data_IF_868362935852
#
_entry.id   IF_868362935852
#
_cell.length_a   1.000
_cell.length_b   1.000
_cell.length_c   1.000
_cell.angle_alpha   90.00
_cell.angle_beta   90.00
_cell.angle_gamma   90.00
#
_symmetry.space_group_name_H-M   'P 1'
#
loop_
_entity.id
_entity.type
_entity.pdbx_description
1 polymer ?
#
# COMPACT_ATOMS: atom_id res chain seq x y z
N UNK A 1 71.62 29.55 -22.05
CA UNK A 1 70.91 28.34 -22.10
C UNK A 1 70.06 28.15 -20.75
N UNK A 2 69.07 28.00 -20.54
CA UNK A 2 68.05 27.67 -19.36
C UNK A 2 68.48 26.72 -18.42
N UNK A 3 68.94 27.04 -17.10
CA UNK A 3 69.28 26.09 -16.19
C UNK A 3 68.50 24.94 -16.53
N UNK A 4 69.16 23.69 -16.43
CA UNK A 4 68.85 21.94 -16.84
C UNK A 4 67.82 22.26 -15.05
N UNK A 5 68.74 22.36 -14.12
CA UNK A 5 67.70 22.31 -12.67
C UNK A 5 66.82 22.93 -12.61
N UNK A 6 66.32 24.01 -13.15
CA UNK A 6 64.98 24.66 -12.78
C UNK A 6 64.14 24.00 -14.13
N UNK A 7 64.34 23.37 -14.99
CA UNK A 7 63.38 22.84 -16.24
C UNK A 7 63.25 21.45 -15.19
N UNK A 8 64.10 20.85 -14.15
CA UNK A 8 63.79 19.51 -13.31
C UNK A 8 62.69 19.69 -12.85
N UNK A 9 62.73 20.56 -12.32
CA UNK A 9 62.05 21.68 -10.91
C UNK A 9 60.66 21.86 -11.31
N UNK A 10 60.22 22.74 -12.31
CA UNK A 10 59.45 22.58 -12.86
C UNK A 10 58.66 21.34 -13.54
N UNK A 11 59.28 20.73 -14.10
CA UNK A 11 58.14 19.00 -14.67
C UNK A 11 57.89 18.61 -13.39
N UNK A 12 58.88 18.35 -12.28
CA UNK A 12 58.61 17.88 -11.02
C UNK A 12 57.34 18.20 -10.43
N UNK A 13 57.04 19.95 -10.09
CA UNK A 13 56.00 20.06 -9.63
C UNK A 13 54.53 20.15 -10.78
N UNK A 14 55.01 20.32 -12.01
CA UNK A 14 53.81 19.93 -12.54
C UNK A 14 53.22 18.68 -12.78
N UNK A 15 53.96 17.68 -12.60
CA UNK A 15 53.93 16.47 -13.00
C UNK A 15 54.09 16.07 -15.02
N UNK A 16 55.35 16.51 -15.36
CA UNK A 16 55.17 16.53 -16.82
C UNK A 16 56.64 16.05 -16.88
N UNK A 17 56.13 14.92 -17.99
CA UNK A 17 57.52 14.87 -18.52
C UNK A 17 58.19 15.19 -19.34
N UNK A 18 59.75 15.53 -19.02
CA UNK A 18 60.57 16.49 -19.79
C UNK A 18 60.95 16.45 -21.16
N UNK A 19 60.24 15.07 -21.54
CA UNK A 19 60.13 14.87 -23.50
C UNK A 19 58.84 15.74 -24.35
N UNK A 20 57.65 15.36 -22.82
CA UNK A 20 57.00 16.25 -22.88
C UNK A 20 57.06 17.98 -23.18
N UNK A 21 57.26 18.40 -22.54
CA UNK A 21 57.86 20.11 -22.67
C UNK A 21 58.45 20.67 -23.72
N UNK A 22 59.63 19.74 -24.53
CA UNK A 22 60.34 19.86 -25.56
C UNK A 22 59.53 19.65 -26.92
N UNK A 23 58.97 18.65 -26.70
CA UNK A 23 58.15 18.19 -27.83
C UNK A 23 56.62 18.92 -28.07
N UNK A 24 56.60 20.02 -27.30
CA UNK A 24 55.19 20.90 -27.29
C UNK A 24 53.74 20.39 -27.65
N UNK A 25 54.22 18.71 -27.02
CA UNK A 25 52.53 18.12 -26.69
C UNK A 25 52.61 17.90 -25.13
N UNK A 26 51.51 18.85 -24.61
CA UNK A 26 51.03 18.55 -23.44
C UNK A 26 50.03 17.13 -23.35
N UNK A 27 49.75 16.34 -23.48
CA UNK A 27 48.62 15.32 -23.21
C UNK A 27 47.80 15.92 -22.36
N UNK A 28 46.22 16.32 -22.84
CA UNK A 28 45.48 17.29 -22.23
C UNK A 28 44.68 15.70 -21.86
N UNK A 29 44.78 15.48 -20.45
CA UNK A 29 43.84 14.44 -19.52
C UNK A 29 42.84 14.71 -20.32
N UNK A 30 42.70 13.29 -20.68
CA UNK A 30 40.67 13.48 -21.95
C UNK A 30 39.76 13.01 -20.19
N UNK A 31 38.87 13.60 -20.10
CA UNK A 31 38.22 13.26 -18.86
C UNK A 31 36.86 13.20 -19.51
N UNK A 32 37.12 12.62 -20.88
CA UNK A 32 35.65 12.05 -21.23
C UNK A 32 35.54 10.74 -20.52
N UNK A 33 36.56 9.52 -20.20
CA UNK A 33 35.88 8.80 -19.84
C UNK A 33 36.20 8.47 -18.33
N UNK A 34 35.94 9.54 -17.62
CA UNK A 34 35.18 9.71 -16.04
C UNK A 34 34.07 10.01 -16.53
N UNK A 35 33.85 11.09 -17.17
CA UNK A 35 32.32 11.40 -17.21
C UNK A 35 31.33 10.54 -17.68
N UNK A 36 31.88 9.55 -18.53
CA UNK A 36 31.08 8.77 -19.48
C UNK A 36 30.97 7.55 -18.08
N UNK A 37 31.67 7.00 -17.38
CA UNK A 37 31.33 6.41 -15.88
C UNK A 37 30.55 6.91 -15.47
N UNK A 38 30.33 8.50 -15.05
CA UNK A 38 29.51 9.25 -14.12
C UNK A 38 28.41 9.41 -14.91
N UNK A 39 28.21 9.65 -16.09
CA UNK A 39 26.47 9.18 -16.96
C UNK A 39 26.37 7.94 -16.59
N UNK A 40 26.98 6.64 -16.83
CA UNK A 40 26.20 5.83 -16.74
C UNK A 40 25.68 5.15 -15.14
N UNK A 41 26.33 5.60 -14.31
CA UNK A 41 26.36 5.66 -12.42
C UNK A 41 24.63 6.32 -12.69
N UNK A 42 24.74 7.38 -12.95
CA UNK A 42 23.62 8.36 -12.82
C UNK A 42 22.22 7.80 -13.36
N UNK A 43 22.44 6.84 -14.50
CA UNK A 43 21.35 6.38 -15.47
C UNK A 43 20.80 5.40 -14.97
N UNK A 44 21.92 4.39 -14.06
CA UNK A 44 21.60 3.22 -13.28
C UNK A 44 20.80 3.48 -12.23
N UNK A 45 21.04 4.99 -11.47
CA UNK A 45 20.21 5.26 -10.37
C UNK A 45 19.00 5.30 -10.73
N UNK A 46 18.88 6.08 -11.48
CA UNK A 46 17.39 6.53 -12.62
C UNK A 46 16.89 5.56 -12.71
N UNK A 47 17.45 4.58 -13.15
CA UNK A 47 16.27 3.32 -13.50
C UNK A 47 16.26 2.25 -12.66
N UNK A 48 16.94 2.06 -11.26
CA UNK A 48 16.10 2.02 -9.43
C UNK A 48 15.44 2.37 -9.27
N UNK A 49 15.06 3.75 -9.57
CA UNK A 49 14.31 4.99 -8.81
C UNK A 49 12.84 4.51 -9.38
N UNK A 50 13.15 4.37 -11.03
CA UNK A 50 11.58 4.40 -11.97
C UNK A 50 11.49 2.90 -11.34
N UNK A 51 12.04 1.83 -11.36
CA UNK A 51 11.48 0.24 -11.09
C UNK A 51 11.06 0.64 -9.59
N UNK A 52 11.50 1.20 -8.67
CA UNK A 52 10.67 1.55 -7.30
C UNK A 52 9.57 2.42 -7.23
N UNK A 53 9.15 3.12 -8.13
CA UNK A 53 7.87 4.35 -8.20
C UNK A 53 7.19 3.05 -8.58
N UNK A 54 7.07 2.18 -9.71
CA UNK A 54 6.35 2.15 -10.50
C UNK A 54 5.70 0.74 -9.64
N UNK A 55 6.31 -0.15 -9.07
CA UNK A 55 5.95 -0.99 -7.85
C UNK A 55 5.29 0.20 -6.40
N UNK A 56 4.88 0.62 -6.57
CA UNK A 56 4.32 1.53 -5.27
C UNK A 56 2.85 2.02 -6.00
N UNK A 57 2.68 1.90 -7.52
CA UNK A 57 1.24 2.59 -7.86
C UNK A 57 0.38 1.60 -7.03
N UNK A 58 -0.96 2.69 -6.40
CA UNK A 58 -2.08 1.73 -5.72
C UNK A 58 -3.53 1.47 -6.84
N UNK A 59 -4.07 0.47 -6.84
CA UNK A 59 -5.32 -0.07 -7.84
C UNK A 59 -5.96 0.25 -6.47
N UNK A 60 -7.46 1.23 -6.95
CA UNK A 60 -8.49 1.13 -6.32
C UNK A 60 -9.59 0.63 -6.98
N UNK A 61 -10.64 -0.14 -5.62
CA UNK A 61 -11.70 -0.67 -6.19
C UNK A 61 -12.76 -0.62 -5.00
N UNK A 62 -14.33 -0.54 -5.86
CA UNK A 62 -15.51 -0.76 -4.74
C UNK A 62 -15.23 -1.52 -3.91
N UNK A 63 -16.05 -1.37 -3.01
CA UNK A 63 -16.44 -2.49 -2.17
C UNK A 63 -18.17 -2.11 -1.89
N UNK A 64 -18.68 -2.91 -2.42
CA UNK A 64 -20.43 -2.77 -2.60
C UNK A 64 -21.11 -4.14 -1.74
N UNK A 65 -22.46 -3.78 -1.31
CA UNK A 65 -23.34 -5.09 -1.54
C UNK A 65 -24.23 -4.87 -2.00
N UNK A 66 -25.05 -5.80 -2.58
CA UNK A 66 -26.57 -5.92 -3.20
C UNK A 66 -27.65 -5.34 -1.64
N UNK A 67 -28.30 -4.83 -1.70
CA UNK A 67 -29.61 -4.83 -0.42
C UNK A 67 -30.23 -5.80 -0.61
N UNK A 68 -30.12 -6.87 -0.52
CA UNK A 68 -31.35 -7.71 0.80
C UNK A 68 -31.90 -7.20 2.00
N UNK A 69 -30.64 -7.24 2.83
CA UNK A 69 -31.25 -6.47 4.24
C UNK A 69 -29.81 -5.62 4.53
N UNK A 70 -28.76 -5.24 4.11
CA UNK A 70 -27.95 -4.41 4.48
C UNK A 70 -27.49 -3.39 2.88
N UNK A 71 -26.91 -2.47 3.25
CA UNK A 71 -26.27 -1.50 2.09
C UNK A 71 -25.38 -1.13 2.72
N UNK A 72 -23.99 -1.80 2.02
CA UNK A 72 -22.55 -1.92 2.34
C UNK A 72 -21.81 -0.78 1.41
N UNK A 73 -21.07 0.10 1.79
CA UNK A 73 -20.18 0.82 0.46
C UNK A 73 -18.93 1.22 1.26
N UNK A 74 -17.99 0.84 0.46
CA UNK A 74 -16.18 1.39 1.05
C UNK A 74 -15.30 0.90 0.05
N UNK A 75 -14.30 1.10 0.27
CA UNK A 75 -13.35 0.97 -1.06
C UNK A 75 -12.25 0.49 -0.75
N UNK A 76 -11.48 -0.25 -1.60
CA UNK A 76 -10.08 -1.13 -1.52
C UNK A 76 -9.07 -0.36 -1.97
N UNK A 77 -8.16 0.25 -1.50
CA UNK A 77 -6.66 0.22 -1.82
C UNK A 77 -5.88 -0.72 -1.92
N UNK A 78 -5.43 -0.98 -2.81
CA UNK A 78 -4.36 -2.26 -2.71
C UNK A 78 -2.64 -1.83 -3.93
N UNK A 79 -2.02 -2.62 -3.40
CA UNK A 79 -0.82 -2.47 -4.37
C UNK A 79 -0.06 -4.32 -4.00
N UNK A 80 1.14 -4.30 -4.93
CA UNK A 80 1.58 -5.88 -4.76
C UNK A 80 1.61 -6.15 -3.22
N UNK A 81 2.02 -5.48 -2.20
CA UNK A 81 2.65 -5.56 -0.63
C UNK A 81 1.49 -5.40 0.38
N UNK A 82 0.77 -4.25 -0.17
CA UNK A 82 -0.05 -3.81 0.85
C UNK A 82 -1.38 -3.70 0.50
N UNK A 83 -2.61 -3.88 1.40
CA UNK A 83 -4.08 -3.28 1.20
C UNK A 83 -4.67 -2.61 2.30
N UNK A 84 -5.22 -0.89 1.93
CA UNK A 84 -5.85 -0.30 2.84
C UNK A 84 -7.51 -0.73 2.56
N UNK A 85 -8.52 -1.18 3.52
CA UNK A 85 -9.73 -1.16 3.41
C UNK A 85 -10.60 -0.06 3.77
N UNK A 86 -11.27 0.52 3.41
CA UNK A 86 -12.18 1.52 4.07
C UNK A 86 -13.35 1.26 3.91
N UNK A 87 -14.57 1.15 4.94
CA UNK A 87 -16.11 0.33 4.88
C UNK A 87 -16.45 2.01 5.28
N UNK A 88 -16.77 3.17 4.68
CA UNK A 88 -17.70 3.93 4.65
C UNK A 88 -18.91 4.17 5.55
N UNK A 89 -19.89 3.04 5.40
CA UNK A 89 -21.43 3.11 5.38
C UNK A 89 -21.82 1.53 5.70
N UNK A 90 -22.55 1.22 6.66
CA UNK A 90 -23.00 0.23 6.84
C UNK A 90 -24.69 0.74 7.72
N UNK A 91 -25.52 0.15 6.22
CA UNK A 91 -26.81 0.74 6.33
C UNK A 91 -27.87 -0.62 6.39
N UNK A 92 -28.77 -0.88 7.59
CA UNK A 92 -29.24 -1.58 7.70
C UNK A 92 -31.22 -1.50 6.67
N UNK A 93 -31.36 -2.45 5.68
CA UNK A 93 -32.45 -2.06 4.91
C UNK A 93 -33.66 -3.11 5.20
N UNK A 94 -33.27 -3.88 5.99
CA UNK A 94 -34.01 -4.68 6.45
C UNK A 94 -35.97 -4.67 7.01
N UNK A 95 -35.88 -3.35 6.94
CA UNK A 95 -37.68 -3.16 6.93
C UNK A 95 -37.63 -2.37 8.46
N UNK A 96 -38.57 -2.49 8.89
CA UNK A 96 -38.66 -1.60 10.26
C UNK A 96 -38.28 -2.48 11.69
N UNK A 97 -37.29 -1.98 11.46
CA UNK A 97 -36.33 -2.89 12.65
C UNK A 97 -36.48 -1.75 14.17
N UNK A 98 -37.38 -1.93 14.77
CA UNK A 98 -37.76 -1.69 15.98
C UNK A 98 -36.94 -2.71 17.29
N UNK A 99 -36.36 -3.65 17.23
CA UNK A 99 -35.71 -4.54 17.74
C UNK A 99 -34.59 -3.68 18.39
N UNK A 100 -34.64 -3.81 19.73
CA UNK A 100 -33.54 -3.21 20.81
C UNK A 100 -32.49 -4.44 20.93
N UNK A 101 -31.17 -4.17 20.87
CA UNK A 101 -30.67 -5.14 21.80
C UNK A 101 -29.31 -4.56 22.41
N UNK A 102 -29.11 -4.85 23.83
CA UNK A 102 -28.08 -4.88 24.49
C UNK A 102 -26.56 -5.06 24.32
N UNK A 103 -26.66 -5.68 23.32
CA UNK A 103 -24.97 -6.24 22.88
C UNK A 103 -25.35 -6.18 21.33
N UNK A 104 -24.08 -5.65 20.57
CA UNK A 104 -23.97 -6.15 19.39
C UNK A 104 -22.71 -5.64 18.53
N UNK A 105 -22.27 -7.18 18.48
CA UNK A 105 -20.70 -6.59 17.21
C UNK A 105 -21.04 -6.55 16.03
N UNK A 106 -20.10 -5.83 15.23
CA UNK A 106 -19.97 -6.19 13.86
C UNK A 106 -18.20 -6.46 13.50
N UNK A 107 -18.01 -7.62 12.53
CA UNK A 107 -16.77 -7.46 12.58
C UNK A 107 -16.24 -8.15 11.40
N UNK A 108 -15.09 -7.50 10.60
CA UNK A 108 -14.82 -7.48 9.73
C UNK A 108 -14.14 -8.99 9.14
N UNK A 109 -14.64 -9.84 8.86
CA UNK A 109 -13.55 -10.80 8.02
C UNK A 109 -12.47 -10.98 6.34
N UNK A 110 -11.62 -11.52 6.75
CA UNK A 110 -11.11 -12.05 5.21
C UNK A 110 -11.16 -14.09 5.12
N UNK A 111 -12.03 -14.12 4.58
CA UNK A 111 -12.05 -15.68 4.12
C UNK A 111 -11.02 -16.38 3.54
N UNK A 112 -10.07 -17.20 4.10
CA UNK A 112 -9.14 -17.57 2.53
C UNK A 112 -9.11 -19.22 2.67
N UNK A 113 -9.02 -19.72 1.90
CA UNK A 113 -9.95 -21.27 1.36
C UNK A 113 -10.28 -22.59 2.60
N UNK A 114 -9.45 -22.21 4.16
CA UNK A 114 -9.69 -22.80 5.76
C UNK A 114 -9.75 -22.11 6.79
N UNK A 115 -9.05 -20.72 6.19
CA UNK A 115 -8.75 -19.98 7.38
C UNK A 115 -9.70 -18.45 7.89
N UNK A 116 -10.63 -18.53 8.70
CA UNK A 116 -10.99 -16.93 9.00
C UNK A 116 -10.75 -16.48 9.44
N UNK A 117 -9.61 -14.82 8.75
CA UNK A 117 -9.15 -14.17 9.45
C UNK A 117 -9.50 -12.73 10.15
N UNK A 118 -9.94 -12.74 11.37
CA UNK A 118 -10.54 -11.34 11.76
C UNK A 118 -9.49 -10.40 11.43
N UNK A 119 -9.87 -9.04 10.92
CA UNK A 119 -9.40 -8.19 10.58
C UNK A 119 -9.73 -7.07 11.67
N UNK A 120 -10.68 -6.56 11.98
CA UNK A 120 -10.96 -5.57 12.73
C UNK A 120 -13.10 -5.35 13.52
N UNK A 121 -13.18 -5.25 14.59
CA UNK A 121 -14.20 -5.37 15.12
C UNK A 121 -14.73 -4.04 15.82
N UNK A 122 -15.96 -3.68 15.97
CA UNK A 122 -16.91 -3.00 17.00
C UNK A 122 -17.44 -3.48 17.43
N UNK A 123 -17.79 -3.32 19.02
CA UNK A 123 -18.85 -4.21 19.78
C UNK A 123 -19.06 -2.83 20.51
N UNK A 124 -20.66 -3.03 20.91
CA UNK A 124 -21.03 -2.19 21.59
C UNK A 124 -22.10 -2.87 22.63
N UNK A 125 -21.71 -2.59 23.96
CA UNK A 125 -22.17 -3.18 25.06
C UNK A 125 -23.23 -2.29 25.95
N UNK A 126 -24.61 -2.35 26.46
CA UNK A 126 -25.01 -1.00 27.31
C UNK A 126 -26.35 -1.29 26.92
N UNK A 127 -27.35 0.69 27.24
CA UNK A 127 -28.45 0.08 27.07
C UNK A 127 -29.08 0.05 25.84
N UNK A 128 -29.94 -0.61 25.95
CA UNK A 128 -30.90 -1.18 24.45
C UNK A 128 -30.81 -0.20 23.49
N UNK A 129 -30.17 -0.29 22.38
CA UNK A 129 -30.27 0.38 21.06
C UNK A 129 -30.71 -0.58 19.69
N UNK A 130 -31.14 0.24 18.75
CA UNK A 130 -31.94 -0.31 17.44
C UNK A 130 -30.04 -0.74 16.77
N UNK A 131 -30.40 -2.10 15.78
CA UNK A 131 -29.24 -1.94 15.14
C UNK A 131 -28.83 -0.83 14.40
N UNK A 132 -29.55 -0.39 13.36
CA UNK A 132 -29.60 0.95 12.84
C UNK A 132 -28.85 1.95 13.07
N UNK A 133 -29.42 2.54 14.59
CA UNK A 133 -28.00 3.38 14.98
C UNK A 133 -26.90 2.92 15.54
N UNK A 134 -26.43 1.27 15.54
CA UNK A 134 -25.60 1.11 15.95
C UNK A 134 -24.29 1.28 14.53
N UNK A 135 -24.93 0.98 13.60
CA UNK A 135 -24.47 0.43 12.22
C UNK A 135 -23.96 2.23 12.12
N UNK A 136 -24.95 2.78 12.19
CA UNK A 136 -24.79 4.15 11.67
C UNK A 136 -23.50 4.83 12.26
N UNK A 137 -22.55 4.51 13.04
CA UNK A 137 -21.00 4.86 13.86
C UNK A 137 -20.31 4.15 13.31
N UNK A 138 -20.39 2.38 12.72
CA UNK A 138 -18.98 2.08 12.12
C UNK A 138 -18.86 2.47 11.02
N UNK A 139 -17.53 2.47 11.21
CA UNK A 139 -16.63 2.83 9.76
C UNK A 139 -15.22 1.89 10.25
N UNK A 140 -15.13 0.70 9.04
CA UNK A 140 -13.75 0.28 8.90
C UNK A 140 -13.19 0.99 8.77
N UNK A 141 -11.66 1.13 8.94
CA UNK A 141 -10.31 1.68 8.34
C UNK A 141 -9.16 0.91 8.89
N UNK A 142 -8.93 -0.02 8.14
CA UNK A 142 -7.69 -0.93 8.00
C UNK A 142 -6.23 -0.38 7.13
N UNK A 143 -5.59 0.34 7.90
CA UNK A 143 -4.43 0.63 6.97
C UNK A 143 -3.18 -0.27 6.72
N UNK A 144 -2.14 -0.67 5.58
CA UNK A 144 -1.05 -1.41 5.96
C UNK A 144 -1.42 -2.83 5.88
N UNK A 145 -2.74 -3.56 5.66
CA UNK A 145 -3.11 -4.69 5.85
C UNK A 145 -2.54 -5.23 4.98
N UNK A 146 -2.40 -6.81 4.97
CA UNK A 146 -0.96 -7.46 4.05
C UNK A 146 -1.73 -8.15 2.92
N UNK A 147 -1.90 -7.76 1.47
CA UNK A 147 -2.07 -7.27 0.31
C UNK A 147 -3.13 -8.79 0.24
N UNK A 148 -4.17 -8.19 0.11
CA UNK A 148 -5.65 -9.55 -0.47
C UNK A 148 -5.32 -10.34 -1.45
N UNK A 149 -4.70 -9.13 -2.56
CA UNK A 149 -4.40 -9.89 -4.03
C UNK A 149 -2.82 -10.57 -3.92
N UNK A 150 -2.19 -10.51 -3.05
CA UNK A 150 -0.77 -11.72 -2.99
C UNK A 150 -0.93 -13.03 -3.59
N UNK A 151 -2.10 -13.50 -3.66
CA UNK A 151 -1.93 -14.97 -4.08
C UNK A 151 -3.45 -15.00 -5.07
N UNK A 152 -3.37 -15.28 -6.34
CA UNK A 152 -4.35 -14.83 -7.18
C UNK A 152 -5.65 -15.81 -7.14
N UNK A 153 -6.12 -16.27 -5.67
CA UNK A 153 -7.23 -16.69 -4.89
C UNK A 153 -8.16 -15.44 -4.40
N UNK A 154 -9.13 -16.12 -4.72
CA UNK A 154 -10.35 -14.86 -4.57
C UNK A 154 -10.22 -14.88 -2.73
N UNK A 155 -10.08 -14.09 -1.96
CA UNK A 155 -9.88 -13.60 -0.86
C UNK A 155 -11.55 -13.12 -0.45
N UNK A 156 -12.12 -14.02 -0.21
CA UNK A 156 -13.57 -12.93 0.50
C UNK A 156 -13.50 -12.22 1.72
N UNK A 157 -14.03 -11.02 1.33
CA UNK A 157 -14.62 -10.00 2.41
C UNK A 157 -15.90 -9.96 2.56
N UNK A 158 -16.05 -10.40 4.28
CA UNK A 158 -17.37 -10.05 4.99
C UNK A 158 -17.71 -9.97 6.10
N UNK A 159 -18.80 -8.95 6.12
CA UNK A 159 -18.79 -8.72 7.67
C UNK A 159 -19.77 -9.67 8.14
N UNK A 160 -19.79 -9.62 9.32
CA UNK A 160 -20.97 -10.29 10.77
C UNK A 160 -21.22 -9.72 11.29
N UNK A 161 -22.32 -9.99 11.45
CA UNK A 161 -23.46 -9.07 12.68
C UNK A 161 -23.58 -9.88 13.85
N UNK A 162 -23.47 -9.27 14.99
CA UNK A 162 -24.08 -10.71 16.12
C UNK A 162 -24.65 -9.62 16.90
N UNK A 163 -26.23 -9.48 17.41
CA UNK A 163 -27.23 -8.88 17.99
C UNK A 163 -27.70 -9.36 19.19
N UNK A 164 -27.92 -8.97 20.39
CA UNK A 164 -27.93 -9.50 21.29
C UNK A 164 -29.06 -8.98 22.22
N UNK A 165 -30.53 -9.33 22.66
CA UNK A 165 -31.16 -9.00 23.56
C UNK A 165 -30.68 -9.04 24.97
N UNK A 166 -31.71 -8.27 25.70
CA UNK A 166 -32.01 -8.45 27.37
C UNK A 166 -32.28 -9.75 27.84
N UNK A 167 -32.70 -10.75 26.81
CA UNK A 167 -32.65 -12.39 27.22
C UNK A 167 -31.43 -13.05 26.64
N UNK A 168 -30.58 -12.66 25.99
CA UNK A 168 -29.32 -13.27 25.46
C UNK A 168 -29.73 -14.39 24.12
N UNK A 169 -30.96 -13.42 23.39
CA UNK A 169 -30.99 -14.46 21.86
C UNK A 169 -30.84 -13.27 21.33
N UNK A 170 -29.82 -14.06 20.41
CA UNK A 170 -29.09 -13.77 19.26
C UNK A 170 -29.31 -13.77 17.47
N UNK A 171 -29.32 -12.79 17.11
CA UNK A 171 -29.55 -12.61 15.61
C UNK A 171 -28.17 -12.45 14.97
N UNK A 172 -27.90 -13.29 14.03
CA UNK A 172 -26.98 -13.23 13.07
C UNK A 172 -26.80 -13.19 11.82
N UNK A 173 -26.01 -11.79 11.64
CA UNK A 173 -26.25 -12.01 9.95
C UNK A 173 -24.76 -12.50 9.53
N UNK A 174 -24.81 -12.57 8.26
CA UNK A 174 -23.61 -12.99 7.55
C UNK A 174 -23.54 -11.48 5.91
N UNK A 175 -22.63 -10.72 5.74
CA UNK A 175 -22.66 -10.01 4.61
C UNK A 175 -21.38 -10.11 3.88
N UNK A 176 -21.32 -10.72 3.21
CA UNK A 176 -20.41 -10.98 2.11
C UNK A 176 -20.52 -9.63 1.16
N UNK A 177 -18.74 -9.25 0.81
CA UNK A 177 -18.85 -8.16 0.57
C UNK A 177 -18.47 -8.38 -0.71
N UNK A 178 -18.76 -7.62 -2.06
CA UNK A 178 -18.63 -7.50 -3.45
C UNK A 178 -17.45 -6.92 -3.96
N UNK A 179 -16.72 -7.15 -4.23
CA UNK A 179 -14.96 -6.47 -4.84
C UNK A 179 -15.09 -6.35 -6.56
N UNK A 180 -15.46 -5.06 -6.52
CA UNK A 180 -15.93 -4.84 -8.28
C UNK A 180 -14.51 -5.70 -8.85
N UNK A 181 -14.42 -6.41 -9.53
CA UNK A 181 -13.67 -7.22 -10.37
C UNK A 181 -12.20 -7.98 -9.79
N UNK A 182 -12.50 -8.63 -8.87
CA UNK A 182 -11.50 -9.07 -7.68
C UNK A 182 -10.33 -9.38 -8.47
N UNK A 183 -9.09 -8.62 -8.85
CA UNK A 183 -7.61 -9.83 -8.34
C UNK A 183 -7.37 -9.75 -9.68
N UNK A 184 -8.47 -9.80 -11.00
CA UNK A 184 -7.79 -10.05 -12.31
C UNK A 184 -6.35 -8.85 -12.50
N UNK A 185 -5.59 -9.52 -13.17
CA UNK A 185 -4.66 -9.00 -14.27
C UNK A 185 -5.24 -9.82 -15.93
#
# INVERSE_FOLDING_TARGET
MPDSLLIKKICDDFNLKIEDLFNGEVKKKSYVPVMIVLGLIVFFIWGLVIIRCIDSSYEFKTITTSCERFNISGSLAYNTKKATIYISNIEYCGGDNREMYSSISCTLYEEDIEIFKKIDSYVYEGSPITLEKFLKDVKFKVDDYDSICKDRNIHALYIDIIAKDDKDRAKKYRVDLEVEDSCKK
#
